data_IF_166379395719
#
_entry.id   IF_166379395719
#
_cell.length_a   1.000
_cell.length_b   1.000
_cell.length_c   1.000
_cell.angle_alpha   90.00
_cell.angle_beta   90.00
_cell.angle_gamma   90.00
#
_symmetry.space_group_name_H-M   'P 1'
#
loop_
_entity.id
_entity.type
_entity.pdbx_description
1 polymer ?
#
# COMPACT_ATOMS: atom_id res chain seq x y z
N UNK A 1 -6.95 -14.10 -28.90
CA UNK A 1 -7.91 -15.05 -28.67
C UNK A 1 -9.48 -14.48 -28.29
N UNK A 2 -10.64 -14.56 -28.51
CA UNK A 2 -11.98 -14.08 -27.61
C UNK A 2 -11.57 -14.50 -25.89
N UNK A 3 -11.11 -15.66 -25.89
CA UNK A 3 -11.52 -15.91 -24.35
C UNK A 3 -10.37 -14.70 -23.49
N UNK A 4 -9.23 -14.93 -24.14
CA UNK A 4 -8.17 -13.91 -23.69
C UNK A 4 -7.99 -12.32 -23.78
N UNK A 5 -8.78 -12.04 -24.50
CA UNK A 5 -8.71 -10.49 -25.19
C UNK A 5 -9.66 -9.81 -23.65
N UNK A 6 -8.12 -8.92 -23.36
CA UNK A 6 -7.86 -8.03 -22.39
C UNK A 6 -8.11 -8.60 -21.03
N UNK A 7 -7.89 -9.85 -20.93
CA UNK A 7 -7.66 -10.73 -19.63
C UNK A 7 -6.59 -10.73 -19.11
N UNK A 8 -5.70 -11.11 -19.60
CA UNK A 8 -4.09 -10.87 -19.21
C UNK A 8 -3.29 -9.56 -18.87
N UNK A 9 -3.03 -8.89 -17.65
CA UNK A 9 -2.33 -7.89 -17.02
C UNK A 9 -1.33 -7.68 -16.76
N UNK A 10 -0.93 -7.18 -16.78
CA UNK A 10 0.63 -6.80 -15.61
C UNK A 10 0.09 -5.75 -14.88
N UNK A 11 -0.24 -6.23 -13.18
CA UNK A 11 -0.52 -5.49 -12.05
C UNK A 11 0.57 -4.44 -12.15
N UNK A 12 1.31 -3.27 -12.01
CA UNK A 12 1.72 -2.72 -11.74
C UNK A 12 2.37 -2.40 -9.94
N UNK A 13 1.52 -2.26 -9.34
CA UNK A 13 2.03 -2.53 -8.00
C UNK A 13 2.45 -3.43 -7.02
N UNK A 14 1.94 -4.93 -7.91
CA UNK A 14 2.51 -6.00 -7.19
C UNK A 14 3.05 -6.87 -8.33
N UNK A 15 3.94 -5.68 -9.07
CA UNK A 15 4.68 -6.49 -10.62
C UNK A 15 4.58 -8.53 -10.80
N UNK A 16 3.28 -8.27 -10.52
CA UNK A 16 2.46 -9.92 -10.81
C UNK A 16 1.48 -9.90 -12.17
N UNK A 17 1.44 -10.83 -12.96
CA UNK A 17 0.11 -10.83 -14.14
C UNK A 17 -1.08 -11.36 -13.57
N UNK A 18 -1.99 -10.64 -13.77
CA UNK A 18 -3.15 -10.94 -13.27
C UNK A 18 -4.06 -11.16 -14.13
N UNK A 19 -4.63 -11.95 -14.20
CA UNK A 19 -6.35 -12.51 -14.70
C UNK A 19 -7.54 -11.60 -14.16
N UNK A 20 -7.95 -10.46 -15.06
CA UNK A 20 -8.89 -9.28 -14.77
C UNK A 20 -10.26 -10.11 -15.11
N UNK A 21 -10.67 -11.54 -15.81
CA UNK A 21 -11.84 -11.67 -16.40
C UNK A 21 -11.96 -13.13 -15.85
N UNK A 22 -13.25 -13.46 -16.15
CA UNK A 22 -13.64 -14.57 -15.71
C UNK A 22 -13.32 -15.35 -16.77
N UNK A 23 -12.53 -16.70 -16.79
CA UNK A 23 -12.24 -17.50 -17.89
C UNK A 23 -13.03 -18.68 -17.53
N UNK A 24 -13.81 -19.14 -16.88
CA UNK A 24 -14.69 -20.31 -16.64
C UNK A 24 -14.47 -21.36 -15.83
N UNK A 25 -13.22 -20.81 -14.81
CA UNK A 25 -12.87 -21.85 -13.87
C UNK A 25 -12.95 -21.17 -12.76
N UNK A 26 -13.07 -21.64 -11.40
CA UNK A 26 -13.12 -21.23 -10.40
C UNK A 26 -11.54 -20.20 -9.73
N UNK A 27 -11.17 -19.10 -9.45
CA UNK A 27 -10.43 -18.71 -8.59
C UNK A 27 -10.86 -17.85 -7.71
N UNK A 28 -9.48 -17.66 -6.46
CA UNK A 28 -9.49 -17.17 -5.54
C UNK A 28 -8.81 -15.68 -5.05
N UNK A 29 -8.60 -15.33 -6.63
CA UNK A 29 -6.87 -14.33 -6.35
C UNK A 29 -6.84 -13.73 -7.91
N UNK A 30 -6.67 -12.54 -7.76
CA UNK A 30 -6.53 -12.11 -9.28
C UNK A 30 -5.13 -12.51 -10.04
N UNK A 31 -4.11 -12.70 -9.63
CA UNK A 31 -3.24 -13.25 -9.67
C UNK A 31 -2.91 -14.10 -10.53
N UNK A 32 -2.04 -14.00 -11.41
CA UNK A 32 -1.94 -15.84 -12.16
C UNK A 32 -1.22 -16.73 -11.68
N UNK A 33 -1.59 -18.27 -11.26
CA UNK A 33 -1.65 -19.06 -10.31
C UNK A 33 -1.01 -20.48 -11.15
N UNK A 34 -0.19 -21.22 -10.72
CA UNK A 34 0.21 -22.40 -11.45
C UNK A 34 -1.24 -23.28 -11.61
N UNK A 35 -1.89 -23.49 -11.28
CA UNK A 35 -3.37 -24.04 -11.60
C UNK A 35 -3.79 -23.35 -13.42
N UNK A 36 -3.96 -21.69 -12.92
CA UNK A 36 -4.54 -21.12 -14.36
C UNK A 36 -3.88 -21.60 -15.53
N UNK A 37 -1.91 -21.82 -15.18
CA UNK A 37 -1.12 -21.68 -16.10
C UNK A 37 -1.62 -23.25 -16.86
N UNK A 38 -2.29 -24.46 -15.98
CA UNK A 38 -2.10 -25.87 -16.45
C UNK A 38 -3.81 -25.66 -16.77
N UNK A 39 -4.77 -24.81 -17.00
CA UNK A 39 -6.22 -24.83 -17.71
C UNK A 39 -5.64 -24.06 -18.94
N UNK A 40 -5.27 -22.85 -18.71
CA UNK A 40 -4.59 -22.50 -19.92
C UNK A 40 -3.94 -23.65 -21.29
N UNK A 41 -3.01 -24.11 -20.30
CA UNK A 41 -2.22 -24.70 -21.25
C UNK A 41 -3.08 -25.75 -22.19
N UNK A 42 -3.78 -26.59 -21.21
CA UNK A 42 -5.25 -27.07 -22.14
C UNK A 42 -6.10 -26.87 -23.03
N UNK A 43 -6.60 -25.89 -22.52
CA UNK A 43 -7.56 -24.58 -23.22
C UNK A 43 -6.31 -24.48 -25.11
N UNK A 44 -5.10 -24.05 -24.78
CA UNK A 44 -4.28 -24.04 -26.13
C UNK A 44 -4.19 -25.37 -26.86
N UNK A 45 -4.43 -25.96 -25.85
CA UNK A 45 -3.66 -27.63 -26.94
C UNK A 45 -4.90 -27.98 -27.54
N UNK A 46 -6.17 -27.66 -27.20
CA UNK A 46 -7.80 -28.35 -26.84
C UNK A 46 -7.74 -27.59 -28.76
N UNK A 47 -7.77 -26.41 -28.50
CA UNK A 47 -7.95 -25.02 -29.50
C UNK A 47 -7.36 -24.69 -30.92
N UNK A 48 -5.86 -24.75 -30.41
CA UNK A 48 -5.23 -24.75 -31.54
C UNK A 48 -3.73 -24.96 -31.71
N UNK A 49 -3.58 -26.41 -30.41
CA UNK A 49 -2.91 -27.39 -30.97
C UNK A 49 -1.00 -27.06 -30.48
N UNK A 50 -1.53 -26.15 -29.30
CA UNK A 50 -0.13 -25.68 -28.56
C UNK A 50 -0.14 -26.32 -27.37
N UNK A 51 1.11 -26.89 -27.21
CA UNK A 51 1.68 -28.25 -26.26
C UNK A 51 2.83 -27.58 -25.33
N UNK A 52 3.26 -26.61 -25.63
CA UNK A 52 4.98 -25.68 -25.09
C UNK A 52 4.15 -24.91 -24.01
N UNK A 53 4.19 -25.43 -22.67
CA UNK A 53 3.49 -24.48 -21.54
C UNK A 53 5.16 -23.40 -21.87
N UNK A 54 6.21 -24.00 -22.08
CA UNK A 54 7.51 -22.55 -22.01
C UNK A 54 7.00 -21.52 -22.47
N UNK A 55 6.52 -21.60 -23.93
CA UNK A 55 6.25 -20.53 -25.03
C UNK A 55 4.85 -20.27 -24.87
N UNK A 56 3.84 -20.47 -23.87
CA UNK A 56 2.66 -20.29 -23.22
C UNK A 56 2.91 -19.11 -22.52
N UNK A 57 3.80 -19.27 -21.40
CA UNK A 57 4.30 -18.66 -20.00
C UNK A 57 4.89 -17.34 -20.94
N UNK A 58 5.94 -17.86 -21.48
CA UNK A 58 6.52 -16.52 -22.12
C UNK A 58 5.49 -15.73 -23.12
N UNK A 59 4.64 -15.87 -23.68
CA UNK A 59 3.74 -15.41 -24.34
C UNK A 59 2.79 -14.30 -23.61
N UNK A 60 2.32 -14.95 -22.49
CA UNK A 60 1.40 -14.53 -21.50
C UNK A 60 2.16 -13.35 -20.85
N UNK A 61 3.16 -13.43 -20.58
CA UNK A 61 4.05 -12.43 -19.34
C UNK A 61 4.57 -11.20 -20.71
N UNK A 62 4.27 -11.26 -22.02
CA UNK A 62 4.57 -9.94 -23.18
C UNK A 62 3.38 -9.65 -22.89
N UNK A 63 2.30 -10.56 -23.53
CA UNK A 63 0.98 -9.85 -23.38
C UNK A 63 0.26 -8.81 -22.05
N UNK A 64 1.17 -9.41 -21.41
CA UNK A 64 0.66 -8.95 -20.05
C UNK A 64 1.43 -7.44 -19.99
N UNK A 65 2.80 -7.80 -20.46
CA UNK A 65 3.48 -6.06 -19.93
C UNK A 65 2.91 -5.21 -21.29
N UNK A 66 2.22 -5.93 -22.73
CA UNK A 66 1.77 -4.57 -23.48
C UNK A 66 0.52 -4.23 -22.88
N UNK A 67 -0.17 -5.03 -21.98
CA UNK A 67 -1.67 -4.79 -21.12
C UNK A 67 -1.39 -4.04 -19.55
N UNK A 68 -0.42 -3.80 -19.35
CA UNK A 68 -0.31 -2.99 -17.54
C UNK A 68 -1.93 -2.27 -17.24
N UNK A 69 -1.67 -2.17 -15.90
CA UNK A 69 -2.73 -1.33 -15.41
C UNK A 69 -1.81 -1.24 -13.60
N UNK A 70 -2.46 -0.16 -12.96
CA UNK A 70 -2.09 0.15 -11.34
C UNK A 70 -3.62 0.32 -11.23
N UNK A 71 -4.02 -0.70 -10.47
CA UNK A 71 -5.14 -0.28 -10.01
C UNK A 71 -5.62 0.68 -8.59
N UNK A 72 -4.57 1.17 -7.99
CA UNK A 72 -4.66 2.64 -7.34
C UNK A 72 -5.25 3.31 -8.09
N UNK A 73 -4.19 3.83 -9.48
CA UNK A 73 -3.76 5.01 -10.07
C UNK A 73 -5.41 4.82 -10.42
N UNK A 74 -5.76 3.66 -11.11
CA UNK A 74 -7.64 3.16 -11.94
C UNK A 74 -8.77 3.95 -10.84
N UNK A 75 -8.84 3.58 -9.41
CA UNK A 75 -9.64 4.07 -8.80
C UNK A 75 -9.28 5.68 -8.54
N UNK A 76 -8.53 6.02 -7.92
CA UNK A 76 -7.89 7.61 -8.18
C UNK A 76 -8.65 8.22 -8.88
N UNK A 77 -8.18 7.73 -10.49
CA UNK A 77 -8.61 8.67 -11.52
C UNK A 77 -10.01 8.46 -11.74
N UNK A 78 -11.00 7.35 -11.30
CA UNK A 78 -12.34 7.31 -11.33
C UNK A 78 -13.16 8.00 -10.36
N UNK A 79 -12.31 9.20 -9.29
CA UNK A 79 -13.26 9.91 -7.82
C UNK A 79 -13.52 11.02 -8.71
N UNK A 80 -14.47 10.99 -8.06
CA UNK A 80 -15.50 12.67 -8.48
C UNK A 80 -15.77 13.18 -7.05
N UNK A 81 -14.81 14.47 -7.22
CA UNK A 81 -15.28 15.25 -5.87
C UNK A 81 -16.01 15.68 -5.79
N UNK A 82 -16.84 15.83 -4.64
CA UNK A 82 -18.31 15.96 -4.54
C UNK A 82 -18.55 16.89 -3.42
N UNK A 83 -17.15 18.02 -3.50
CA UNK A 83 -17.55 19.18 -2.82
C UNK A 83 -17.15 19.59 -1.66
N UNK A 84 -17.17 18.37 -0.70
CA UNK A 84 -17.16 18.20 1.01
C UNK A 84 -15.69 18.61 1.11
N UNK A 85 -15.13 19.46 2.01
CA UNK A 85 -14.07 19.83 2.63
C UNK A 85 -13.42 18.74 3.26
N UNK A 86 -13.53 17.97 3.61
CA UNK A 86 -13.27 16.54 4.53
C UNK A 86 -11.73 16.60 5.28
N UNK A 87 -10.81 16.60 4.65
CA UNK A 87 -9.14 16.90 5.13
C UNK A 87 -9.21 17.21 6.24
N UNK A 88 -9.66 18.98 6.93
CA UNK A 88 -9.44 19.40 8.07
C UNK A 88 -9.97 18.94 9.17
N UNK A 89 -11.57 18.29 8.45
CA UNK A 89 -12.03 17.58 10.16
C UNK A 89 -11.98 15.97 10.20
N UNK A 90 -11.47 15.73 9.08
CA UNK A 90 -11.33 13.93 9.14
C UNK A 90 -10.73 13.21 10.42
N UNK A 91 -9.49 13.79 10.76
CA UNK A 91 -8.58 12.99 12.07
C UNK A 91 -9.65 13.84 13.22
N UNK A 92 -10.01 14.70 13.51
CA UNK A 92 -11.38 15.11 14.49
C UNK A 92 -12.27 14.04 14.55
N UNK A 93 -12.86 14.01 13.29
CA UNK A 93 -14.30 13.13 13.30
C UNK A 93 -13.98 11.74 13.68
N UNK A 94 -13.09 11.17 13.67
CA UNK A 94 -12.74 9.63 13.34
C UNK A 94 -12.24 9.17 14.89
N UNK A 95 -11.00 10.49 15.04
CA UNK A 95 -9.74 10.12 16.46
C UNK A 95 -9.88 10.73 17.06
N UNK A 96 -10.36 11.90 17.44
CA UNK A 96 -10.36 13.21 18.02
C UNK A 96 -9.24 13.99 18.13
N UNK A 97 -8.21 14.04 17.20
CA UNK A 97 -7.16 14.96 16.73
C UNK A 97 -7.83 16.78 16.78
N UNK A 98 -6.82 17.63 17.55
CA UNK A 98 -6.91 18.52 17.04
C UNK A 98 -7.45 19.34 15.60
N UNK A 99 -8.68 20.25 15.78
CA UNK A 99 -9.15 20.83 14.40
C UNK A 99 -7.97 21.96 14.26
N UNK A 100 -7.04 21.95 13.77
CA UNK A 100 -5.71 22.86 13.78
C UNK A 100 -5.60 22.88 11.72
N UNK A 101 -4.60 23.95 11.60
CA UNK A 101 -4.23 24.63 10.19
C UNK A 101 -3.17 23.40 9.97
N UNK A 102 -2.14 23.07 11.07
CA UNK A 102 -0.87 21.78 11.11
C UNK A 102 -1.94 20.45 10.92
N UNK A 103 -2.78 20.11 11.61
CA UNK A 103 -3.56 18.99 11.57
C UNK A 103 -3.91 18.58 10.07
N UNK A 104 -4.30 20.05 9.87
CA UNK A 104 -4.70 20.05 7.79
C UNK A 104 -4.03 19.54 7.13
N UNK A 105 -2.64 20.58 7.54
CA UNK A 105 -2.05 20.45 6.32
C UNK A 105 -0.71 19.28 6.46
N UNK A 106 -0.78 18.46 7.53
CA UNK A 106 -0.02 17.38 8.01
C UNK A 106 -0.94 16.38 7.01
N UNK A 107 -2.05 16.11 7.54
CA UNK A 107 -3.13 14.78 6.62
C UNK A 107 -2.95 15.45 5.18
N UNK A 108 -3.36 16.32 4.83
CA UNK A 108 -3.07 16.67 3.24
C UNK A 108 -1.46 16.37 2.44
N UNK A 109 -0.43 16.77 2.91
CA UNK A 109 0.64 16.32 2.86
C UNK A 109 0.81 15.09 3.13
N UNK A 110 0.58 14.04 3.79
CA UNK A 110 0.48 12.36 3.88
C UNK A 110 -0.20 11.84 2.82
N UNK A 111 -1.56 12.29 2.40
CA UNK A 111 -2.23 12.42 1.42
C UNK A 111 -1.33 12.25 -0.25
N UNK A 112 -1.12 13.46 -0.50
CA UNK A 112 -0.39 14.13 -1.58
C UNK A 112 0.72 12.90 -2.20
N UNK A 113 1.40 12.98 -0.80
CA UNK A 113 2.94 11.95 -0.60
C UNK A 113 2.20 10.63 -0.68
N UNK A 114 1.16 9.80 -1.15
CA UNK A 114 0.81 9.24 -1.12
C UNK A 114 0.25 8.96 -2.77
N UNK A 115 -0.47 9.77 -3.23
CA UNK A 115 -0.76 9.84 -4.58
C UNK A 115 0.35 10.05 -5.50
N UNK A 116 1.44 10.91 -5.07
CA UNK A 116 2.62 11.23 -5.61
C UNK A 116 3.18 9.57 -6.02
N UNK A 117 3.92 8.96 -4.79
CA UNK A 117 4.56 7.52 -4.96
C UNK A 117 3.39 6.54 -5.78
N UNK A 118 2.11 6.95 -6.09
CA UNK A 118 1.69 6.25 -6.77
C UNK A 118 1.80 6.31 -8.55
N UNK A 119 1.51 7.56 -8.64
CA UNK A 119 1.55 8.57 -9.79
C UNK A 119 3.13 8.32 -10.39
N UNK A 120 4.19 8.74 -9.94
CA UNK A 120 5.68 8.78 -10.17
C UNK A 120 6.01 7.61 -9.36
N UNK A 121 6.28 6.45 -9.10
CA UNK A 121 6.82 6.07 -8.67
C UNK A 121 8.50 5.88 -8.14
N UNK A 122 8.96 5.85 -7.03
CA UNK A 122 10.44 6.09 -6.70
C UNK A 122 10.52 8.01 -6.25
N UNK A 123 9.87 8.54 -6.19
CA UNK A 123 9.26 10.22 -5.85
C UNK A 123 9.76 10.23 -4.49
N UNK A 124 10.82 10.98 -4.23
CA UNK A 124 11.34 11.39 -2.70
C UNK A 124 10.42 12.04 -2.11
N UNK A 125 9.53 10.85 -1.08
CA UNK A 125 8.65 11.14 -0.01
C UNK A 125 9.54 10.16 1.44
N UNK A 126 9.85 11.59 2.44
CA UNK A 126 10.71 10.37 3.67
C UNK A 126 9.87 10.74 4.93
N UNK A 127 8.83 11.63 5.14
CA UNK A 127 7.85 11.71 5.99
C UNK A 127 6.88 10.46 6.63
N UNK A 128 6.74 9.85 7.46
CA UNK A 128 5.80 9.36 8.00
C UNK A 128 4.96 10.16 9.41
N UNK A 129 3.34 10.22 8.98
CA UNK A 129 2.62 10.30 10.02
C UNK A 129 2.08 9.71 10.70
N UNK A 130 2.56 10.15 12.26
CA UNK A 130 2.43 9.00 13.35
C UNK A 130 1.28 9.46 14.25
N UNK A 131 0.25 8.72 14.40
CA UNK A 131 -1.20 8.95 14.90
C UNK A 131 -0.96 8.67 16.61
N UNK A 132 -0.99 9.54 17.57
CA UNK A 132 -0.08 9.25 19.04
C UNK A 132 -1.43 9.23 20.14
N UNK A 133 -1.96 8.46 20.77
CA UNK A 133 -2.89 8.39 21.36
C UNK A 133 -3.24 6.86 22.18
N UNK A 134 -4.31 6.88 23.28
CA UNK A 134 -4.98 5.77 23.47
C UNK A 134 -4.99 4.34 22.93
N UNK A 135 -4.34 3.14 23.52
CA UNK A 135 -5.24 1.88 22.75
C UNK A 135 -6.66 1.66 22.53
N UNK A 136 -7.13 1.12 21.37
CA UNK A 136 -8.45 1.25 21.22
C UNK A 136 -9.23 2.48 20.29
N UNK A 137 -8.01 3.58 20.27
CA UNK A 137 -8.70 4.99 19.69
C UNK A 137 -9.27 4.68 17.89
N UNK A 138 -8.61 3.52 17.12
CA UNK A 138 -8.96 3.18 15.99
C UNK A 138 -7.46 3.86 15.14
N UNK A 139 -6.41 4.06 15.76
CA UNK A 139 -5.71 4.67 14.63
C UNK A 139 -5.01 3.79 13.22
N UNK A 140 -5.61 2.41 13.64
CA UNK A 140 -4.44 0.84 12.67
C UNK A 140 -5.70 1.66 12.26
N UNK A 141 -6.96 1.12 12.24
CA UNK A 141 -8.33 1.24 11.44
C UNK A 141 -8.30 2.42 10.57
N UNK A 142 -7.78 3.77 10.85
CA UNK A 142 -8.03 4.75 10.24
C UNK A 142 -6.99 4.58 8.96
N UNK A 143 -5.95 4.13 8.66
CA UNK A 143 -5.20 3.89 7.84
C UNK A 143 -5.57 3.14 7.50
N UNK A 144 -6.24 1.90 7.56
CA UNK A 144 -6.75 0.64 7.08
C UNK A 144 -7.76 1.05 6.00
N UNK A 145 -8.64 2.02 6.56
CA UNK A 145 -9.23 2.47 5.72
C UNK A 145 -9.25 3.69 4.65
N UNK A 146 -8.04 4.58 4.97
CA UNK A 146 -7.53 5.51 3.68
C UNK A 146 -7.16 4.65 3.16
N UNK A 147 -6.30 3.81 3.15
CA UNK A 147 -6.25 2.33 1.93
C UNK A 147 -6.85 2.47 0.75
N UNK A 148 -8.02 2.43 1.00
CA UNK A 148 -9.54 2.16 0.23
C UNK A 148 -9.77 0.54 0.45
N UNK A 149 -8.49 -0.31 -0.06
CA UNK A 149 -8.78 -1.55 0.23
C UNK A 149 -7.98 -2.60 1.05
N UNK A 150 -8.17 -3.34 1.75
CA UNK A 150 -7.47 -3.81 2.97
C UNK A 150 -6.16 -4.58 2.21
N UNK A 151 -6.43 -4.80 0.89
CA UNK A 151 -5.28 -5.10 0.24
C UNK A 151 -4.25 -4.51 -0.27
N UNK A 152 -4.30 -3.53 0.11
CA UNK A 152 -3.78 -2.27 0.15
C UNK A 152 -3.02 -1.80 1.06
N UNK A 153 -3.16 -1.74 2.15
CA UNK A 153 -2.62 -1.69 3.38
C UNK A 153 -1.80 -2.98 4.14
N UNK A 154 -0.48 -2.75 5.20
CA UNK A 154 -0.28 -3.93 5.67
C UNK A 154 0.08 -3.06 6.95
N UNK A 155 0.01 -4.02 8.48
CA UNK A 155 0.62 -3.50 9.55
C UNK A 155 1.95 -4.46 9.79
N UNK A 156 2.43 -5.54 8.89
CA UNK A 156 3.02 -6.60 9.09
C UNK A 156 4.62 -6.40 9.04
N UNK A 157 5.10 -5.13 9.14
CA UNK A 157 6.50 -4.72 9.28
C UNK A 157 6.55 -4.25 10.23
N UNK A 158 7.51 -5.21 11.22
CA UNK A 158 7.74 -5.54 12.38
C UNK A 158 9.08 -5.38 12.57
N UNK A 159 10.11 -5.58 11.60
CA UNK A 159 11.70 -5.20 11.49
C UNK A 159 12.27 -4.89 10.21
N UNK A 160 12.99 -4.19 10.49
CA UNK A 160 14.04 -3.64 8.59
C UNK A 160 15.04 -4.35 8.27
N UNK A 161 15.64 -5.12 9.67
CA UNK A 161 16.43 -5.98 9.32
C UNK A 161 16.39 -7.65 8.36
N UNK A 162 14.74 -7.74 8.12
CA UNK A 162 14.85 -8.33 7.53
C UNK A 162 14.76 -9.06 5.90
N UNK A 163 15.53 -9.95 5.56
CA UNK A 163 15.88 -9.71 4.39
C UNK A 163 14.58 -9.97 3.11
N UNK A 164 13.36 -10.38 3.81
CA UNK A 164 12.06 -10.54 3.29
C UNK A 164 11.50 -8.97 3.14
N UNK A 165 12.31 -8.16 4.15
CA UNK A 165 11.29 -7.04 3.98
C UNK A 165 10.66 -6.09 2.77
N UNK A 166 11.76 -5.98 1.83
CA UNK A 166 10.83 -5.61 -0.04
C UNK A 166 9.92 -6.15 -0.10
N UNK A 167 9.88 -7.39 0.35
CA UNK A 167 8.63 -8.21 -0.61
C UNK A 167 7.42 -8.02 0.15
N UNK A 168 7.60 -7.20 1.70
CA UNK A 168 6.31 -7.01 2.52
C UNK A 168 5.86 -5.39 1.61
N UNK A 169 6.38 -4.78 1.41
CA UNK A 169 6.19 -3.78 0.53
C UNK A 169 5.60 -3.59 -0.83
N UNK A 170 5.86 -4.44 -1.70
CA UNK A 170 5.23 -5.19 -3.12
C UNK A 170 3.40 -5.23 -2.60
N UNK A 171 2.80 -4.44 -3.36
CA UNK A 171 1.53 -4.40 -3.81
C UNK A 171 0.25 -3.96 -2.34
N UNK A 172 1.54 -2.95 -1.72
CA UNK A 172 0.68 -2.58 -0.45
C UNK A 172 0.86 -0.57 -1.14
N UNK A 173 -0.05 -0.30 -0.60
CA UNK A 173 -0.01 1.76 -1.04
C UNK A 173 -0.14 2.44 0.92
N UNK A 174 -0.10 1.70 1.48
CA UNK A 174 -0.02 2.48 3.08
C UNK A 174 0.85 1.32 4.01
N UNK A 175 1.90 1.48 4.72
CA UNK A 175 2.30 0.68 5.33
C UNK A 175 2.27 0.81 6.79
N UNK A 176 1.66 0.44 7.64
CA UNK A 176 2.11 0.75 9.52
C UNK A 176 2.80 -0.25 10.22
N UNK A 177 3.98 0.82 10.83
CA UNK A 177 5.00 0.49 11.47
C UNK A 177 5.11 0.84 12.87
N UNK A 178 3.27 -0.04 13.60
CA UNK A 178 3.44 0.84 14.89
C UNK A 178 4.54 -0.30 16.12
N UNK A 179 4.91 -1.23 16.15
CA UNK A 179 5.18 -1.97 16.94
C UNK A 179 7.06 -1.75 16.77
N UNK A 180 7.41 -0.72 16.10
CA UNK A 180 8.77 -0.57 15.62
C UNK A 180 8.97 0.48 16.34
N UNK A 181 7.85 2.29 15.85
CA UNK A 181 7.72 2.99 16.91
C UNK A 181 7.94 2.90 18.36
N UNK A 182 6.87 1.84 18.74
CA UNK A 182 6.61 1.70 20.17
C UNK A 182 7.83 1.44 20.82
N UNK A 183 8.48 0.60 19.98
CA UNK A 183 9.66 0.12 20.85
C UNK A 183 10.91 0.70 20.51
N UNK A 184 11.31 1.84 19.62
CA UNK A 184 12.17 2.49 18.87
C UNK A 184 13.04 3.29 19.99
N UNK A 185 14.51 3.09 20.08
CA UNK A 185 15.41 3.85 20.62
C UNK A 185 16.38 4.16 19.80
N UNK A 186 16.79 5.46 20.14
CA UNK A 186 17.95 6.04 19.19
C UNK A 186 18.80 5.69 17.70
N UNK A 187 19.36 4.40 18.08
CA UNK A 187 19.70 3.80 16.63
C UNK A 187 18.40 3.33 15.99
N UNK A 188 17.33 2.58 16.56
CA UNK A 188 15.88 1.97 15.76
C UNK A 188 15.41 3.21 14.92
N UNK A 189 15.61 4.47 16.16
CA UNK A 189 15.13 5.76 14.92
C UNK A 189 15.52 6.23 13.42
N UNK A 190 17.40 5.89 13.83
CA UNK A 190 17.96 6.07 12.54
C UNK A 190 18.24 5.11 11.62
N UNK A 191 17.77 3.82 11.83
CA UNK A 191 18.00 2.85 11.36
C UNK A 191 16.23 3.15 10.04
N UNK A 192 15.11 3.82 11.25
CA UNK A 192 13.51 4.02 10.03
C UNK A 192 14.14 5.49 9.28
N UNK A 193 14.50 6.16 9.47
CA UNK A 193 15.03 7.63 9.24
C UNK A 193 15.62 7.13 7.92
N UNK A 194 17.00 5.90 7.75
CA UNK A 194 17.34 5.69 6.37
C UNK A 194 16.81 5.01 5.78
N UNK A 195 15.70 4.08 6.50
CA UNK A 195 14.83 3.35 5.65
C UNK A 195 13.59 4.10 5.06
N UNK A 196 13.25 5.00 5.01
CA UNK A 196 11.72 6.29 4.97
C UNK A 196 12.90 6.86 3.62
N UNK A 197 13.97 7.18 3.19
CA UNK A 197 14.50 7.82 2.74
C UNK A 197 14.58 7.21 1.68
N UNK A 198 14.65 6.17 1.65
CA UNK A 198 14.88 4.97 0.17
C UNK A 198 13.62 5.76 -0.91
N UNK A 199 14.05 5.59 -2.01
CA UNK A 199 13.31 5.69 -3.34
C UNK A 199 12.73 4.26 -3.89
N UNK A 200 14.04 3.36 -4.18
CA UNK A 200 13.96 2.28 -4.30
C UNK A 200 14.28 0.90 -3.49
N UNK A 201 13.94 -0.15 -3.95
CA UNK A 201 14.49 -1.50 -3.76
C UNK A 201 15.25 -2.49 -4.61
N UNK A 202 16.01 -2.51 -4.62
CA UNK A 202 16.96 -3.60 -5.29
C UNK A 202 17.03 -5.12 -4.99
N UNK A 203 16.36 -6.00 -5.43
CA UNK A 203 15.97 -7.59 -4.78
C UNK A 203 15.81 -8.24 -5.81
N UNK A 204 16.43 -9.45 -5.90
CA UNK A 204 16.07 -10.91 -6.84
C UNK A 204 15.07 -11.57 -6.41
N UNK A 205 13.99 -11.58 -6.74
CA UNK A 205 12.37 -12.24 -6.74
C UNK A 205 13.05 -13.73 -6.78
N UNK A 206 12.59 -14.69 -6.50
CA UNK A 206 12.57 -16.13 -6.76
C UNK A 206 12.77 -16.40 -8.06
N UNK A 207 13.51 -17.15 -8.19
CA UNK A 207 12.87 -17.64 -9.88
C UNK A 207 12.88 -16.65 -10.82
N UNK A 208 13.18 -15.36 -10.34
CA UNK A 208 13.93 -14.11 -11.85
C UNK A 208 15.43 -14.31 -11.90
N UNK A 209 15.75 -14.02 -13.37
CA UNK A 209 17.50 -14.76 -13.20
C UNK A 209 17.98 -13.35 -13.14
N UNK A 210 17.65 -12.11 -12.76
CA UNK A 210 18.44 -10.69 -12.81
C UNK A 210 17.58 -10.25 -11.17
N UNK A 211 18.44 -9.78 -10.59
CA UNK A 211 17.63 -8.79 -10.35
C UNK A 211 17.28 -7.16 -10.64
N UNK A 212 16.16 -6.53 -10.02
CA UNK A 212 15.59 -5.59 -11.01
C UNK A 212 15.40 -4.24 -9.31
N UNK A 213 15.48 -2.97 -10.22
CA UNK A 213 14.99 -1.85 -9.13
C UNK A 213 13.75 -1.99 -8.98
N UNK A 214 12.98 -1.89 -8.03
CA UNK A 214 11.89 -1.61 -7.74
C UNK A 214 11.75 -0.66 -6.99
N UNK A 215 11.03 0.88 -7.97
CA UNK A 215 10.61 1.78 -6.60
C UNK A 215 9.56 2.16 -5.63
N UNK A 216 9.27 2.64 -5.21
CA UNK A 216 8.92 2.43 -3.94
C UNK A 216 7.63 3.04 -4.29
N UNK A 217 6.75 2.64 -4.19
CA UNK A 217 5.18 3.35 -4.60
C UNK A 217 4.43 3.60 -3.10
N UNK A 218 4.84 2.76 -2.12
CA UNK A 218 3.76 3.04 -1.03
C UNK A 218 4.61 3.91 -0.01
N UNK A 219 3.56 4.56 1.01
CA UNK A 219 4.16 5.61 2.17
C UNK A 219 4.28 4.75 3.47
N UNK A 220 4.83 5.51 4.49
CA UNK A 220 4.74 4.81 6.01
C UNK A 220 3.86 5.46 6.86
N UNK A 221 3.19 5.00 7.68
CA UNK A 221 2.24 5.57 8.61
C UNK A 221 2.62 4.74 10.02
N UNK A 222 2.60 5.71 11.26
CA UNK A 222 3.21 5.45 12.41
C UNK A 222 1.90 5.38 13.17
N UNK A 223 1.89 4.74 14.43
CA UNK A 223 0.95 4.41 15.72
C UNK A 223 1.55 4.10 16.88
N UNK A 224 1.08 4.99 17.55
CA UNK A 224 1.87 4.88 19.16
C UNK A 224 0.64 5.01 20.37
N UNK A 225 1.24 4.23 21.41
CA UNK A 225 0.77 5.08 22.56
C UNK A 225 1.59 5.81 23.68
N UNK A 226 2.80 6.41 22.82
CA UNK A 226 3.88 6.54 23.87
C UNK A 226 4.11 8.48 23.05
N UNK A 227 3.82 9.46 24.24
CA UNK A 227 4.01 10.71 23.59
C UNK A 227 5.34 10.85 23.31
N UNK A 228 6.25 10.69 24.39
CA UNK A 228 7.90 10.37 23.92
C UNK A 228 8.52 9.47 23.21
N UNK A 229 7.93 9.06 22.16
CA UNK A 229 8.77 7.86 21.21
C UNK A 229 9.62 8.53 20.31
N UNK A 230 9.90 9.76 20.05
CA UNK A 230 11.26 10.83 19.79
C UNK A 230 12.14 11.08 20.58
N UNK A 231 13.62 10.48 20.03
CA UNK A 231 14.37 10.74 20.75
C UNK A 231 14.78 11.96 20.92
N UNK A 232 15.14 12.93 22.19
CA UNK A 232 15.31 14.77 22.44
C UNK A 232 16.36 14.98 21.51
N UNK A 233 16.63 14.23 20.54
CA UNK A 233 17.66 14.83 19.20
C UNK A 233 17.15 15.69 18.17
N UNK A 234 17.40 16.92 18.82
CA UNK A 234 16.97 17.46 17.16
C UNK A 234 17.29 17.80 16.04
N UNK A 235 18.14 16.63 15.38
CA UNK A 235 18.81 16.41 13.98
C UNK A 235 17.66 15.56 13.44
N UNK A 236 17.30 15.68 12.32
CA UNK A 236 16.33 14.46 11.70
C UNK A 236 14.87 14.12 12.02
N UNK A 237 14.31 14.60 13.34
CA UNK A 237 12.86 14.18 13.78
C UNK A 237 11.71 14.48 12.88
N UNK A 238 12.01 15.42 12.02
CA UNK A 238 10.94 15.76 10.83
C UNK A 238 10.55 15.62 9.89
N UNK A 239 11.34 13.84 9.84
CA UNK A 239 10.55 12.77 8.83
C UNK A 239 9.36 12.35 9.73
N UNK A 240 9.50 12.65 11.25
CA UNK A 240 8.10 11.73 11.96
C UNK A 240 6.87 13.09 12.30
N UNK A 241 5.71 12.67 11.58
CA UNK A 241 4.86 13.81 11.90
C UNK A 241 3.71 13.36 13.04
N UNK A 242 3.60 13.52 14.46
CA UNK A 242 3.17 13.35 15.42
C UNK A 242 1.78 14.22 15.56
N UNK A 243 0.79 13.64 15.70
CA UNK A 243 -0.68 13.94 16.10
C UNK A 243 -1.10 13.12 17.13
N UNK A 244 -1.46 13.96 18.25
CA UNK A 244 -2.50 13.64 19.26
C UNK A 244 -3.63 13.41 18.62
N UNK A 245 -3.74 12.24 19.01
CA UNK A 245 -5.71 11.61 19.07
C UNK A 245 -6.05 11.27 20.61
N UNK A 246 -7.04 11.40 20.50
CA UNK A 246 -8.11 10.89 21.73
C UNK A 246 -9.50 10.62 21.42
N UNK A 247 -10.05 9.27 21.93
CA UNK A 247 -10.73 9.09 21.44
C UNK A 247 -12.17 9.40 22.12
N UNK A 248 -12.11 9.67 23.29
CA UNK A 248 -13.17 10.76 24.09
C UNK A 248 -13.62 12.14 23.47
N UNK A 249 -13.21 12.63 22.17
CA UNK A 249 -13.06 13.54 21.64
C UNK A 249 -13.50 12.77 20.10
N UNK A 250 -13.41 12.25 19.56
CA UNK A 250 -13.80 11.81 18.71
C UNK A 250 -15.58 11.79 18.51
N UNK A 251 -15.75 12.00 16.90
CA UNK A 251 -17.08 12.56 16.88
C UNK A 251 -17.97 10.79 16.43
N UNK A 252 -17.58 10.36 15.92
CA UNK A 252 -17.53 9.11 15.47
C UNK A 252 -16.77 8.08 16.10
N UNK A 253 -17.11 6.59 16.45
CA UNK A 253 -15.75 5.83 16.72
C UNK A 253 -15.56 5.29 14.97
N UNK A 254 -14.37 4.64 14.36
CA UNK A 254 -13.79 4.71 13.15
C UNK A 254 -14.55 3.41 12.75
N UNK A 255 -15.19 2.59 13.34
CA UNK A 255 -15.38 0.96 13.62
C UNK A 255 -17.08 1.01 13.57
N UNK A 256 -17.41 2.00 14.21
CA UNK A 256 -18.48 2.09 14.22
C UNK A 256 -19.57 1.66 13.01
N UNK A 257 -19.55 2.12 12.22
CA UNK A 257 -19.92 1.64 10.78
C UNK A 257 -18.83 1.92 9.96
N UNK A 258 -18.30 0.98 9.00
CA UNK A 258 -17.26 0.77 8.27
C UNK A 258 -17.29 1.28 7.55
N UNK A 259 -18.88 0.93 6.67
CA UNK A 259 -19.30 1.32 5.74
C UNK A 259 -18.94 2.61 5.37
N UNK A 260 -19.95 3.16 6.24
CA UNK A 260 -20.19 5.08 6.37
C UNK A 260 -18.49 5.21 6.17
N UNK A 261 -18.03 5.01 7.49
CA UNK A 261 -16.29 5.43 7.35
C UNK A 261 -15.78 5.47 6.50
N UNK A 262 -15.88 4.02 5.36
CA UNK A 262 -15.38 4.47 3.83
C UNK A 262 -15.93 4.89 2.84
N UNK A 263 -16.87 5.36 3.05
CA UNK A 263 -17.92 6.40 2.35
C UNK A 263 -17.82 7.86 2.86
N UNK A 264 -17.12 8.28 3.99
CA UNK A 264 -16.50 9.68 4.24
C UNK A 264 -15.64 9.70 3.72
#
# INVERSE_FOLDING_TARGET
DPLLRDAIRLNLLTDRVDIVRNLGWRRNTSALTDTDVKYLLLYFEQNYGLTSEKKMTAALSIVANENCYHPIQDVLNGLVWDGTPRIRSCLHHFLGAEVSDYVEEMLKHFLLGAIRRVFSPGSKYEEMLCLVGGQGTGKSSFFRLLAVKDEWFSDDLRRLDDDNVYRKLQGHWIIEMSEMIATANAKSIEEIKSFLSKQKETYKVPYETHPADRLRQCVFAGTTNRQDFLPRDRTGNRRFIPIPVDAELAEVHILDNEEDSRAY
#
